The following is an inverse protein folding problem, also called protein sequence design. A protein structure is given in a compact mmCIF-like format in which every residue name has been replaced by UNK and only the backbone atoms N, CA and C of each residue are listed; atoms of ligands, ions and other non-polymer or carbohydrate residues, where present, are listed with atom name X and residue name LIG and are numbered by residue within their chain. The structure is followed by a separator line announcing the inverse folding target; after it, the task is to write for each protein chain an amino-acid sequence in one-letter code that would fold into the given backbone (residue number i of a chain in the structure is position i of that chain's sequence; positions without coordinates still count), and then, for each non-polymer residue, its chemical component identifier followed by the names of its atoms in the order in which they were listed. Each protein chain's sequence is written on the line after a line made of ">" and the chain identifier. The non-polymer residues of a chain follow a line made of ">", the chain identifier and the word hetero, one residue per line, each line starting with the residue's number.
data_IF_668592196219
#
_entry.id   IF_668592196219
#
_cell.length_a   1.000
_cell.length_b   1.000
_cell.length_c   1.000
_cell.angle_alpha   90.00
_cell.angle_beta   90.00
_cell.angle_gamma   90.00
#
_symmetry.space_group_name_H-M   'P 1'
#
loop_
_entity.id
_entity.type
_entity.pdbx_description
1 polymer ?
#
# COMPACT_ATOMS: atom_id res chain seq x y z
N UNK A 1 12.19 -3.40 -1.80
CA UNK A 1 12.73 -4.03 -0.13
C UNK A 1 12.76 -3.15 0.48
N UNK A 2 12.58 -3.49 2.21
CA UNK A 2 12.44 -2.18 3.21
C UNK A 2 13.76 -1.65 3.23
N UNK A 3 14.98 -2.10 2.60
CA UNK A 3 16.21 -1.14 2.78
C UNK A 3 16.78 -0.52 1.52
N UNK A 4 15.71 -0.49 0.48
CA UNK A 4 16.12 -0.03 -1.17
C UNK A 4 14.25 0.25 -1.45
N UNK A 5 14.00 1.42 -1.44
CA UNK A 5 12.66 2.00 -1.41
C UNK A 5 12.46 1.70 -3.50
N UNK A 6 11.76 1.08 -3.89
CA UNK A 6 11.11 0.97 -4.93
C UNK A 6 11.47 1.99 -5.60
N UNK A 7 10.81 3.22 -5.53
CA UNK A 7 10.75 4.62 -5.87
C UNK A 7 12.16 4.72 -6.32
N UNK A 8 13.43 4.62 -5.55
CA UNK A 8 14.88 5.22 -5.77
C UNK A 8 15.58 4.25 -6.62
N UNK A 9 15.29 2.81 -6.84
CA UNK A 9 15.68 1.62 -7.61
C UNK A 9 15.26 2.28 -9.06
N UNK A 10 14.19 2.33 -9.44
CA UNK A 10 13.00 2.97 -10.42
C UNK A 10 13.76 4.30 -10.95
N UNK A 11 13.95 5.29 -9.98
CA UNK A 11 14.56 6.57 -10.36
C UNK A 11 15.93 6.34 -10.84
N UNK A 12 17.01 5.70 -10.30
CA UNK A 12 18.41 5.39 -10.88
C UNK A 12 18.57 4.19 -11.81
N UNK A 13 17.31 3.49 -12.73
CA UNK A 13 17.53 3.25 -13.40
C UNK A 13 17.74 1.52 -13.16
N UNK A 14 18.08 1.03 -11.68
CA UNK A 14 18.86 -0.14 -11.21
C UNK A 14 17.79 -1.06 -11.14
N UNK A 15 16.54 -0.79 -11.49
CA UNK A 15 15.06 -2.09 -11.76
C UNK A 15 14.54 -0.82 -12.74
N UNK A 16 14.04 -2.04 -13.58
CA UNK A 16 12.68 -1.54 -14.85
C UNK A 16 11.54 -1.56 -14.23
N UNK A 17 10.96 -2.33 -13.27
CA UNK A 17 9.46 -2.41 -12.66
C UNK A 17 9.92 -2.13 -11.20
N UNK A 18 8.61 -1.46 -10.71
CA UNK A 18 9.06 -1.48 -9.07
C UNK A 18 7.28 -0.80 -8.98
N UNK A 19 6.94 -1.50 -7.46
CA UNK A 19 5.65 -1.05 -6.85
C UNK A 19 5.96 -0.09 -5.67
N UNK A 20 4.71 0.99 -5.98
CA UNK A 20 4.68 2.02 -4.86
C UNK A 20 3.26 1.96 -4.63
N UNK A 21 2.87 2.87 -3.28
CA UNK A 21 1.50 3.15 -3.27
C UNK A 21 1.20 4.39 -4.19
N UNK A 22 -0.12 4.79 -5.02
CA UNK A 22 -0.58 5.83 -5.66
C UNK A 22 -0.19 7.32 -5.48
N UNK A 23 -0.36 7.35 -4.21
CA UNK A 23 -0.06 8.68 -3.47
C UNK A 23 1.19 9.01 -3.34
N UNK A 24 2.08 8.04 -3.45
CA UNK A 24 4.23 8.00 -3.21
C UNK A 24 3.77 8.17 -5.12
N UNK A 25 3.68 7.69 -5.69
CA UNK A 25 3.71 7.75 -6.97
C UNK A 25 3.62 9.43 -7.74
N UNK A 26 2.40 9.99 -7.50
CA UNK A 26 1.76 11.33 -7.67
C UNK A 26 2.68 11.86 -6.93
N UNK A 27 2.69 11.74 -5.76
CA UNK A 27 3.71 13.15 -4.76
C UNK A 27 5.04 13.14 -5.82
N UNK A 28 5.84 12.19 -6.08
CA UNK A 28 6.92 11.82 -6.70
C UNK A 28 6.88 12.45 -8.56
N UNK A 29 5.80 12.24 -9.02
CA UNK A 29 5.64 12.74 -10.18
C UNK A 29 5.36 14.04 -10.45
N UNK A 30 4.53 14.51 -9.16
CA UNK A 30 4.33 16.28 -9.60
C UNK A 30 6.21 16.84 -8.85
N UNK A 31 7.16 16.02 -8.23
CA UNK A 31 8.23 16.70 -7.94
C UNK A 31 9.31 16.65 -9.17
N UNK A 32 8.53 15.80 -10.62
CA UNK A 32 9.47 15.37 -11.63
C UNK A 32 9.99 14.13 -11.83
N UNK A 33 9.42 13.15 -11.13
CA UNK A 33 10.17 11.94 -11.69
C UNK A 33 9.44 11.56 -12.60
N UNK A 34 9.88 10.76 -13.65
CA UNK A 34 9.44 10.02 -14.99
C UNK A 34 8.43 8.38 -14.40
N UNK A 35 8.25 8.60 -13.14
CA UNK A 35 7.20 7.18 -13.21
C UNK A 35 6.33 7.54 -14.01
N UNK A 36 5.49 6.42 -14.50
CA UNK A 36 4.54 5.72 -15.09
C UNK A 36 3.82 4.72 -14.70
N UNK A 37 2.30 4.98 -13.84
CA UNK A 37 1.66 3.94 -13.76
C UNK A 37 1.64 2.80 -15.00
N UNK A 38 1.64 2.04 -14.90
CA UNK A 38 1.51 0.82 -16.45
C UNK A 38 0.09 -0.42 -15.83
N UNK A 39 0.14 -0.83 -14.40
CA UNK A 39 -0.99 -1.53 -13.65
C UNK A 39 -1.43 -1.11 -12.17
N UNK A 40 -2.72 -0.60 -11.87
CA UNK A 40 -3.49 -0.50 -10.73
C UNK A 40 -3.93 -1.56 -10.04
N UNK A 41 -2.83 -2.56 -9.26
CA UNK A 41 -3.23 -3.68 -8.58
C UNK A 41 -3.94 -3.71 -7.24
N UNK A 42 -3.95 -3.12 -6.29
CA UNK A 42 -4.53 -2.58 -5.01
C UNK A 42 -5.59 -1.82 -5.48
N UNK A 43 -6.87 -1.44 -5.19
CA UNK A 43 -7.79 -0.72 -5.19
C UNK A 43 -8.62 -0.03 -3.88
N UNK A 44 -8.15 -0.51 -3.30
CA UNK A 44 -8.84 -0.05 -1.89
C UNK A 44 -7.23 -0.49 -0.60
N UNK A 45 -7.48 1.16 -0.45
CA UNK A 45 -6.31 1.14 1.18
C UNK A 45 -6.59 -0.26 2.08
N UNK A 46 -5.65 -0.80 2.41
CA UNK A 46 -5.84 -1.46 4.43
C UNK A 46 -4.81 -0.76 4.98
N UNK A 47 -4.54 0.33 4.95
CA UNK A 47 -3.53 0.77 5.68
C UNK A 47 -4.25 1.61 7.23
N UNK A 48 -3.83 0.80 8.30
CA UNK A 48 -4.74 1.44 9.29
C UNK A 48 -3.83 1.68 10.40
N UNK A 49 -4.12 2.60 11.42
CA UNK A 49 -3.61 2.79 12.88
C UNK A 49 -4.08 1.80 13.82
N UNK A 50 -3.30 1.74 14.56
CA UNK A 50 -3.83 0.44 15.65
C UNK A 50 -3.35 1.20 16.74
N UNK A 51 -4.02 1.22 18.01
CA UNK A 51 -3.81 1.14 19.26
C UNK A 51 -4.45 0.22 19.99
N UNK A 52 -3.57 0.11 21.58
CA UNK A 52 -4.31 -0.27 22.72
C UNK A 52 -5.27 0.30 23.27
N UNK A 53 -6.56 -0.13 23.76
CA UNK A 53 -7.46 0.38 24.52
C UNK A 53 -6.86 0.58 26.43
N UNK A 54 -5.90 -0.17 26.31
CA UNK A 54 -5.12 0.06 27.53
C UNK A 54 -4.24 1.39 27.95
N UNK A 55 -4.48 2.08 26.58
CA UNK A 55 -3.47 3.15 26.11
C UNK A 55 -4.46 4.98 26.41
N UNK A 56 -5.77 4.57 26.62
CA UNK A 56 -6.57 5.15 26.89
C UNK A 56 -7.30 5.71 25.46
N UNK A 57 -6.50 5.14 24.33
CA UNK A 57 -7.20 5.80 23.02
C UNK A 57 -8.67 4.76 22.41
N UNK A 58 -9.33 5.84 22.36
CA UNK A 58 -10.49 5.30 21.93
C UNK A 58 -11.40 5.97 20.40
N UNK A 59 -10.57 7.20 20.03
CA UNK A 59 -11.18 8.05 19.27
C UNK A 59 -10.17 8.48 18.54
N UNK A 60 -10.13 9.49 17.29
CA UNK A 60 -8.49 10.19 16.68
C UNK A 60 -8.02 11.25 17.33
N UNK A 61 -8.70 11.94 18.62
CA UNK A 61 -8.45 12.92 19.30
C UNK A 61 -7.68 12.59 20.21
N UNK A 62 -7.43 11.07 21.05
CA UNK A 62 -6.90 10.71 21.67
C UNK A 62 -5.57 10.22 21.57
N UNK A 63 -5.09 10.56 20.54
CA UNK A 63 -3.78 10.28 19.37
C UNK A 63 -3.36 11.69 19.69
N UNK A 64 -3.92 12.33 19.48
CA UNK A 64 -3.07 14.04 20.41
C UNK A 64 -1.94 13.71 21.26
N UNK A 65 -0.38 14.22 21.20
CA UNK A 65 0.35 14.29 21.95
C UNK A 65 1.08 12.91 22.06
N UNK A 66 0.49 11.33 21.43
CA UNK A 66 0.95 10.44 21.50
C UNK A 66 2.26 10.04 21.05
N UNK A 67 3.21 9.27 21.47
CA UNK A 67 3.78 8.40 20.38
C UNK A 67 3.57 7.75 19.46
N UNK A 68 4.02 7.85 18.04
CA UNK A 68 3.29 6.95 16.94
C UNK A 68 4.42 6.19 15.90
N UNK A 69 4.20 5.16 15.83
CA UNK A 69 4.64 4.38 14.91
C UNK A 69 4.92 4.20 13.66
N UNK A 70 5.74 4.82 12.81
CA UNK A 70 5.43 4.77 11.14
C UNK A 70 6.42 4.21 10.71
N UNK A 71 5.74 3.67 8.98
CA UNK A 71 6.92 3.39 8.29
C UNK A 71 7.95 4.81 7.78
N UNK A 72 9.04 3.93 6.89
CA UNK A 72 9.35 5.45 5.64
C UNK A 72 8.41 5.94 5.24
N UNK A 73 9.14 7.68 4.83
CA UNK A 73 8.30 8.93 4.68
C UNK A 73 7.07 8.85 3.54
N UNK A 74 7.85 7.63 2.43
CA UNK A 74 6.62 7.46 1.58
C UNK A 74 5.36 6.60 1.79
N UNK A 75 5.69 5.83 3.19
CA UNK A 75 3.84 5.50 3.40
C UNK A 75 3.51 6.13 4.88
N UNK A 76 3.97 7.20 5.14
CA UNK A 76 3.53 8.51 5.91
C UNK A 76 2.29 9.50 5.32
N UNK A 77 1.91 9.51 3.62
CA UNK A 77 1.56 10.30 3.72
C UNK A 77 -0.24 9.94 3.77
N UNK A 78 -0.10 9.12 4.32
CA UNK A 78 -2.14 8.98 4.62
C UNK A 78 -2.16 9.15 6.18
N UNK A 79 -1.31 8.53 6.85
CA UNK A 79 -1.25 8.88 8.52
C UNK A 79 -0.95 10.43 8.94
N UNK A 80 -0.71 10.67 8.09
CA UNK A 80 -0.01 12.47 7.95
C UNK A 80 -1.23 13.55 7.47
N UNK A 81 -1.93 12.98 6.27
CA UNK A 81 -3.39 13.52 6.50
C UNK A 81 -4.28 13.49 7.43
N UNK A 82 -4.18 12.26 7.52
CA UNK A 82 -5.04 11.69 9.33
C UNK A 82 -5.06 12.85 10.24
N UNK A 83 -3.83 12.87 10.41
CA UNK A 83 -3.13 14.01 11.73
C UNK A 83 -3.52 15.38 11.63
N UNK A 84 -3.74 15.86 9.98
CA UNK A 84 -3.97 17.12 9.71
C UNK A 84 -5.39 17.51 9.91
N UNK A 85 -6.21 16.30 9.26
CA UNK A 85 -7.81 16.27 9.67
C UNK A 85 -8.21 16.20 10.97
N UNK A 86 -7.41 16.21 11.59
CA UNK A 86 -7.69 15.55 13.05
C UNK A 86 -6.88 16.75 13.75
N UNK A 87 -6.40 17.91 13.46
CA UNK A 87 -5.41 18.64 14.02
C UNK A 87 -4.36 18.14 15.26
N UNK A 88 -3.97 17.25 15.03
CA UNK A 88 -2.84 16.03 15.86
C UNK A 88 -1.77 16.01 15.81
N UNK A 89 -1.11 16.95 16.55
CA UNK A 89 0.37 16.98 17.26
C UNK A 89 1.05 15.53 17.95
N UNK A 90 1.72 14.76 16.77
CA UNK A 90 2.23 13.50 17.44
C UNK A 90 3.23 13.35 17.23
N UNK A 91 4.19 12.42 18.07
CA UNK A 91 5.82 12.29 18.17
C UNK A 91 5.79 10.73 17.31
N UNK A 92 6.18 11.22 16.60
CA UNK A 92 6.48 9.86 15.11
C UNK A 92 7.97 9.48 15.88
N UNK A 93 8.23 8.19 15.91
CA UNK A 93 8.90 6.98 15.86
C UNK A 93 8.94 6.36 14.61
N UNK A 94 10.41 5.69 14.09
CA UNK A 94 10.14 4.89 13.17
C UNK A 94 10.57 3.56 13.58
N UNK A 95 8.88 2.98 12.57
CA UNK A 95 8.86 1.65 12.55
C UNK A 95 9.64 0.35 11.49
N UNK A 96 10.00 -0.67 12.41
CA UNK A 96 10.78 -1.42 11.66
C UNK A 96 10.14 -2.14 10.86
N UNK A 97 10.71 -3.19 10.93
CA UNK A 97 10.07 -4.58 9.85
C UNK A 97 9.01 -5.45 10.91
N UNK A 98 9.18 -5.13 12.31
CA UNK A 98 8.26 -5.77 13.38
C UNK A 98 7.16 -4.98 14.18
N UNK A 99 6.09 -5.89 14.62
CA UNK A 99 5.25 -5.34 15.74
C UNK A 99 6.16 -4.87 16.88
N UNK A 100 7.26 -5.39 17.53
CA UNK A 100 7.47 -5.24 18.59
C UNK A 100 7.76 -4.32 19.26
N UNK A 101 8.13 -3.17 18.77
CA UNK A 101 7.84 -1.60 19.50
C UNK A 101 6.52 -1.23 19.84
N UNK A 102 5.37 -1.34 19.34
CA UNK A 102 4.17 -1.46 19.77
C UNK A 102 3.61 -2.63 20.61
N UNK A 103 3.83 -3.83 20.47
CA UNK A 103 3.82 -5.20 21.36
C UNK A 103 4.15 -4.45 22.84
N UNK A 104 5.85 -3.75 23.11
CA UNK A 104 6.49 -3.98 24.11
C UNK A 104 5.84 -2.57 24.67
N UNK A 105 5.37 -2.04 24.28
CA UNK A 105 4.82 -0.38 25.01
C UNK A 105 5.63 0.32 24.33
N UNK A 106 6.62 0.63 23.56
CA UNK A 106 6.84 1.69 23.18
C UNK A 106 7.14 2.97 22.59
N UNK A 107 5.91 2.40 21.67
CA UNK A 107 4.30 3.58 21.35
C UNK A 107 3.05 3.07 21.67
N UNK A 108 1.94 3.95 21.94
CA UNK A 108 0.81 3.84 22.48
C UNK A 108 0.10 3.60 20.54
N UNK A 109 0.54 4.14 19.71
CA UNK A 109 -0.10 3.96 18.19
C UNK A 109 0.97 3.53 17.37
N UNK A 110 1.03 2.57 16.59
CA UNK A 110 1.71 2.00 15.35
C UNK A 110 0.74 1.98 14.05
N UNK A 111 1.62 2.12 12.74
CA UNK A 111 0.94 1.86 11.18
C UNK A 111 1.00 0.29 11.57
N UNK A 112 -0.20 -0.29 10.58
CA UNK A 112 -0.66 -1.51 10.36
C UNK A 112 -1.31 -1.88 8.82
N UNK A 113 -0.85 -2.58 7.78
CA UNK A 113 -1.60 -3.44 7.09
C UNK A 113 -2.72 -3.71 7.93
N UNK A 114 -4.01 -3.72 7.53
CA UNK A 114 -5.11 -4.90 7.73
C UNK A 114 -4.84 -6.20 7.44
N UNK A 115 -4.33 -6.32 6.50
CA UNK A 115 -3.81 -7.95 5.95
C UNK A 115 -3.06 -8.69 6.63
N UNK A 116 -2.06 -7.90 7.34
CA UNK A 116 -0.48 -8.12 7.74
C UNK A 116 -0.68 -7.71 8.96
N UNK A 117 0.31 -6.72 9.50
CA UNK A 117 0.70 -6.50 10.82
C UNK A 117 -0.56 -6.24 11.91
N UNK A 118 -1.49 -5.98 11.53
CA UNK A 118 -3.12 -6.71 12.70
C UNK A 118 -2.93 -7.57 12.92
N UNK A 119 -3.00 -8.66 11.54
CA UNK A 119 -3.06 -9.90 12.03
C UNK A 119 -1.97 -10.44 12.72
N UNK A 120 -0.53 -9.62 13.06
CA UNK A 120 0.71 -10.23 13.37
C UNK A 120 0.64 -9.89 15.18
N UNK A 121 -0.28 -8.73 15.31
CA UNK A 121 -0.50 -8.48 16.42
C UNK A 121 -1.18 -9.11 17.79
N UNK A 122 -2.78 -10.27 16.39
CA UNK A 122 -3.57 -11.16 17.32
C UNK A 122 -2.89 -12.31 17.61
N UNK A 123 -1.92 -12.99 16.63
CA UNK A 123 -1.07 -13.83 16.74
C UNK A 123 -0.12 -13.82 17.76
N UNK A 124 0.36 -12.60 18.10
CA UNK A 124 1.11 -12.37 19.50
C UNK A 124 0.18 -12.81 20.61
N UNK A 125 -1.32 -12.99 20.88
CA UNK A 125 -2.12 -13.25 21.65
C UNK A 125 -2.34 -11.82 22.32
N UNK A 126 -2.64 -10.32 21.35
CA UNK A 126 -3.50 -9.73 21.51
C UNK A 126 -5.00 -9.70 21.18
N UNK A 127 -5.92 -9.84 22.15
CA UNK A 127 -7.41 -9.92 21.86
C UNK A 127 -7.41 -8.59 20.72
N UNK A 128 -8.35 -8.76 19.22
CA UNK A 128 -9.20 -7.71 19.17
C UNK A 128 -10.05 -6.93 19.78
N UNK A 129 -10.43 -7.39 20.74
CA UNK A 129 -11.82 -6.67 21.45
C UNK A 129 -10.67 -5.28 22.45
N UNK A 130 -8.83 -6.24 22.62
CA UNK A 130 -8.17 -5.21 22.98
C UNK A 130 -7.34 -3.77 22.73
N UNK A 131 -7.95 -3.77 21.13
CA UNK A 131 -7.24 -2.71 19.97
C UNK A 131 -8.17 -1.77 19.71
N UNK A 132 -8.09 -0.41 18.95
CA UNK A 132 -8.68 0.09 18.93
C UNK A 132 -8.07 0.05 17.10
N UNK A 133 -8.80 0.50 16.71
CA UNK A 133 -8.38 0.43 15.14
C UNK A 133 -8.92 1.24 14.41
N UNK A 134 -8.01 2.25 13.33
CA UNK A 134 -8.67 3.48 12.53
C UNK A 134 -8.16 2.76 10.89
N UNK A 135 -9.21 2.57 10.07
CA UNK A 135 -8.64 2.33 9.30
C UNK A 135 -8.88 3.52 7.97
N UNK A 136 -7.76 4.19 7.79
CA UNK A 136 -8.27 5.34 6.98
C UNK A 136 -8.86 5.27 6.19
N UNK A 137 -9.22 4.38 5.57
CA UNK A 137 -10.53 4.66 4.58
C UNK A 137 -11.42 4.85 4.99
N UNK A 138 -12.19 4.83 5.84
CA UNK A 138 -12.99 5.19 6.98
C UNK A 138 -12.94 6.18 7.24
N UNK A 139 -11.94 7.38 7.15
CA UNK A 139 -11.92 8.77 7.72
C UNK A 139 -11.45 9.31 6.03
N UNK A 140 -11.90 8.79 5.19
CA UNK A 140 -12.08 9.47 3.53
C UNK A 140 -11.02 9.45 2.73
N UNK A 141 -9.74 8.71 3.20
CA UNK A 141 -7.82 8.56 2.96
C UNK A 141 -8.31 7.11 2.01
N UNK A 142 -9.45 7.01 1.27
CA UNK A 142 -9.66 5.95 0.56
C UNK A 142 -8.86 5.69 -0.84
N UNK A 143 -7.61 5.68 -0.75
CA UNK A 143 -6.45 5.55 -2.05
C UNK A 143 -6.32 4.55 -2.02
N UNK A 144 -6.22 4.02 -3.32
CA UNK A 144 -5.55 2.89 -3.99
C UNK A 144 -3.96 2.88 -3.89
N UNK A 145 -3.57 1.80 -3.32
CA UNK A 145 -2.11 1.23 -3.05
C UNK A 145 -1.09 0.46 -3.87
N UNK A 146 -0.91 -0.26 -4.07
CA UNK A 146 -0.06 -0.90 -4.68
C UNK A 146 -0.22 -0.91 -6.23
N UNK A 147 0.13 -0.16 -6.94
CA UNK A 147 0.72 0.30 -8.91
C UNK A 147 1.69 -0.83 -8.68
N UNK A 148 2.44 -0.87 -10.06
CA UNK A 148 2.94 -1.08 -10.92
C UNK A 148 3.67 -0.25 -11.82
N UNK A 149 4.97 0.34 -11.63
CA UNK A 149 5.53 1.23 -12.42
C UNK A 149 6.79 1.12 -13.21
N UNK A 150 7.18 2.04 -13.64
CA UNK A 150 8.16 1.81 -15.01
C UNK A 150 8.56 3.48 -15.07
N UNK A 151 10.13 3.70 -15.31
CA UNK A 151 10.09 5.24 -16.13
C UNK A 151 9.41 5.04 -17.58
N UNK A 152 9.45 6.51 -18.06
CA UNK A 152 8.63 6.69 -18.82
C UNK A 152 9.76 6.03 -20.21
N UNK A 153 11.28 6.45 -20.08
CA UNK A 153 12.06 5.91 -21.01
C UNK A 153 11.94 4.67 -21.29
N UNK A 154 11.50 3.35 -20.15
CA UNK A 154 11.60 2.14 -20.16
C UNK A 154 10.17 1.94 -21.19
N UNK A 155 8.95 2.78 -20.74
CA UNK A 155 7.90 2.00 -21.61
C UNK A 155 7.71 3.04 -22.98
N UNK A 156 8.78 4.11 -23.09
CA UNK A 156 8.66 3.89 -24.72
C UNK A 156 9.83 3.19 -25.27
N UNK A 157 10.93 2.79 -24.77
CA UNK A 157 11.92 1.80 -25.38
C UNK A 157 10.97 0.29 -25.65
N UNK A 158 10.40 0.01 -25.01
CA UNK A 158 9.45 -1.43 -25.29
C UNK A 158 8.13 -1.55 -24.53
N UNK A 159 7.06 -1.10 -25.15
CA UNK A 159 5.83 -1.13 -25.09
C UNK A 159 5.45 -2.88 -24.40
N UNK A 160 5.57 -3.53 -24.85
CA UNK A 160 5.38 -4.95 -25.44
C UNK A 160 5.90 -5.46 -23.78
N UNK A 161 7.01 -5.43 -23.56
CA UNK A 161 7.71 -5.89 -22.39
C UNK A 161 6.86 -5.16 -21.08
N UNK A 162 6.50 -4.22 -20.98
CA UNK A 162 5.47 -3.26 -19.77
C UNK A 162 4.42 -3.90 -20.08
N UNK A 163 3.17 -4.86 -21.24
CA UNK A 163 2.47 -5.00 -21.37
C UNK A 163 2.12 -6.30 -20.78
N UNK A 164 3.26 -7.03 -21.61
CA UNK A 164 3.52 -8.68 -20.65
C UNK A 164 3.87 -8.90 -19.44
N UNK A 165 4.42 -8.00 -19.25
CA UNK A 165 4.63 -7.79 -17.32
C UNK A 165 3.69 -7.61 -16.81
N UNK A 166 2.95 -6.84 -16.91
CA UNK A 166 1.80 -6.59 -16.19
C UNK A 166 0.57 -7.86 -16.84
N UNK A 167 0.57 -8.40 -18.13
CA UNK A 167 -0.29 -9.45 -18.08
C UNK A 167 0.13 -10.76 -17.07
N UNK A 168 1.13 -10.96 -17.11
CA UNK A 168 1.82 -12.09 -16.29
C UNK A 168 1.26 -11.84 -14.99
N UNK A 169 1.51 -10.27 -14.79
CA UNK A 169 0.79 -10.22 -13.06
C UNK A 169 -0.17 -10.13 -12.79
N UNK A 170 -0.77 -10.04 -13.54
CA UNK A 170 -2.49 -10.01 -13.52
C UNK A 170 -3.23 -11.29 -13.52
N UNK A 171 -2.40 -12.40 -14.57
CA UNK A 171 -2.61 -13.98 -14.52
C UNK A 171 -2.03 -14.56 -12.96
N UNK A 172 -1.03 -14.57 -12.49
CA UNK A 172 -0.29 -14.94 -11.07
C UNK A 172 -1.34 -14.68 -10.32
N UNK A 173 -2.15 -13.49 -10.14
CA UNK A 173 -2.92 -12.48 -9.14
C UNK A 173 -4.30 -13.59 -9.15
N UNK A 174 -4.62 -13.37 -10.36
CA UNK A 174 -5.94 -14.50 -10.89
C UNK A 174 -5.90 -15.92 -10.50
N UNK A 175 -4.36 -16.67 -11.00
CA UNK A 175 -4.58 -17.74 -10.42
C UNK A 175 -4.11 -17.97 -9.12
N UNK A 176 -3.59 -17.37 -8.03
CA UNK A 176 -3.60 -16.97 -6.37
C UNK A 176 -4.90 -17.20 -6.17
N UNK A 177 -5.97 -16.13 -6.57
CA UNK A 177 -7.08 -15.97 -5.69
C UNK A 177 -8.06 -17.43 -6.28
N UNK A 178 -7.89 -18.33 -7.59
CA UNK A 178 -8.42 -19.68 -7.89
C UNK A 178 -7.86 -20.27 -7.41
N UNK A 179 -6.61 -20.93 -7.27
CA UNK A 179 -5.63 -21.87 -6.57
C UNK A 179 -5.31 -21.50 -5.07
N UNK A 180 -5.70 -21.07 -4.18
CA UNK A 180 -4.89 -20.72 -2.86
C UNK A 180 -3.98 -21.52 -2.14
N UNK A 181 -4.35 -22.77 -2.04
CA UNK A 181 -3.19 -23.46 -1.88
C UNK A 181 -1.93 -24.14 -2.32
N UNK A 182 -2.49 -23.89 -3.74
CA UNK A 182 -1.24 -24.03 -4.29
C UNK A 182 -0.38 -22.45 -4.51
N UNK A 183 -1.03 -22.04 -4.40
CA UNK A 183 -0.62 -19.74 -4.24
C UNK A 183 0.04 -20.30 -3.05
N UNK A 184 -0.76 -20.73 -1.50
CA UNK A 184 0.62 -20.73 -0.92
C UNK A 184 1.83 -21.62 -0.14
N UNK A 185 1.78 -23.00 -1.28
CA UNK A 185 2.70 -23.91 -1.45
C UNK A 185 4.16 -23.23 -2.49
N UNK A 186 3.64 -22.03 -3.21
CA UNK A 186 4.54 -21.19 -4.00
C UNK A 186 5.13 -20.20 -3.01
N UNK A 187 4.79 -19.63 -2.67
CA UNK A 187 4.86 -18.40 -1.62
C UNK A 187 5.77 -19.22 -0.30
N UNK A 188 5.15 -20.57 0.00
CA UNK A 188 6.08 -20.89 1.43
C UNK A 188 7.41 -21.68 1.28
N UNK A 189 7.43 -21.86 -0.35
CA UNK A 189 8.80 -22.19 -0.56
C UNK A 189 9.88 -21.36 -0.89
N UNK A 190 9.51 -20.45 -1.29
CA UNK A 190 10.78 -18.55 -1.36
C UNK A 190 10.58 -18.01 0.23
N UNK A 191 9.50 -18.30 0.71
CA UNK A 191 9.30 -17.79 2.54
C UNK A 191 10.54 -18.81 3.16
N UNK A 192 10.66 -20.26 2.57
CA UNK A 192 11.61 -20.91 3.79
C UNK A 192 12.98 -20.79 3.36
N UNK A 193 13.12 -20.13 1.63
CA UNK A 193 14.61 -20.54 1.41
C UNK A 193 14.92 -18.79 1.58
N UNK A 194 14.00 -18.13 1.84
CA UNK A 194 14.40 -16.80 2.81
C UNK A 194 15.11 -16.68 3.99
N UNK A 195 14.45 -17.67 4.79
CA UNK A 195 14.32 -17.78 5.99
C UNK A 195 13.38 -16.64 6.84
N UNK A 196 12.29 -16.38 6.24
CA UNK A 196 11.51 -15.40 6.65
C UNK A 196 10.29 -15.81 7.57
N UNK A 197 10.37 -14.87 9.10
CA UNK A 197 9.36 -14.82 9.65
C UNK A 197 8.05 -14.90 9.50
N UNK A 198 7.52 -15.68 8.90
CA UNK A 198 6.08 -15.54 9.17
C UNK A 198 5.33 -17.79 9.11
N UNK A 199 4.34 -17.84 8.74
CA UNK A 199 3.88 -19.18 8.58
C UNK A 199 2.38 -19.38 7.85
N UNK A 200 2.09 -20.95 7.30
CA UNK A 200 1.12 -21.04 6.27
C UNK A 200 -0.12 -20.18 6.78
N UNK A 201 -0.29 -20.78 8.04
CA UNK A 201 -1.96 -19.31 8.19
C UNK A 201 -1.76 -18.00 8.37
N UNK A 202 -0.60 -17.34 8.87
CA UNK A 202 -0.59 -15.76 8.34
C UNK A 202 -0.97 -15.97 6.51
N UNK A 203 -0.11 -16.32 6.03
CA UNK A 203 -0.01 -16.13 4.79
C UNK A 203 -1.41 -17.07 3.50
N UNK A 204 -2.56 -17.62 4.44
CA UNK A 204 -3.25 -18.09 3.84
C UNK A 204 -3.67 -16.24 4.73
N UNK A 205 -3.93 -15.87 5.98
CA UNK A 205 -4.88 -14.76 5.98
C UNK A 205 -4.31 -14.03 4.97
N UNK A 206 -3.38 -13.28 4.43
CA UNK A 206 -3.02 -12.21 3.91
C UNK A 206 -3.46 -12.88 2.36
N UNK A 207 -3.55 -13.79 2.17
CA UNK A 207 -4.09 -13.82 0.76
C UNK A 207 -5.67 -13.24 0.46
N UNK A 208 -6.50 -13.89 1.31
CA UNK A 208 -7.94 -13.97 1.51
C UNK A 208 -7.90 -12.32 1.64
N UNK A 209 -7.39 -11.31 2.38
CA UNK A 209 -6.96 -10.27 2.75
C UNK A 209 -6.95 -9.39 1.21
N UNK A 210 -6.22 -9.93 0.72
CA UNK A 210 -5.51 -9.30 -0.70
C UNK A 210 -6.85 -9.19 -1.53
N UNK A 211 -7.22 -10.31 -1.96
CA UNK A 211 -8.68 -10.39 -2.94
C UNK A 211 -9.70 -9.03 -2.66
N UNK A 212 -9.67 -8.91 -1.38
CA UNK A 212 -10.47 -8.14 -1.01
C UNK A 212 -10.29 -6.41 -1.11
N UNK A 213 -9.09 -6.28 -1.18
CA UNK A 213 -8.66 -5.14 -1.48
C UNK A 213 -8.01 -4.54 -2.86
N UNK A 214 -7.44 -6.12 -3.98
CA UNK A 214 -7.33 -5.80 -5.49
C UNK A 214 -8.42 -5.62 -6.20
N UNK A 215 -9.87 -6.87 -5.67
CA UNK A 215 -10.93 -6.86 -6.58
C UNK A 215 -12.22 -6.58 -5.08
N UNK A 216 -12.08 -5.37 -4.63
CA UNK A 216 -13.60 -5.32 -3.49
C UNK A 216 -14.70 -5.65 -4.35
N UNK A 217 -15.55 -6.19 -3.77
CA UNK A 217 -17.03 -6.54 -3.74
C UNK A 217 -17.83 -5.49 -4.65
N UNK A 218 -18.51 -5.94 -5.69
CA UNK A 218 -19.34 -4.80 -6.66
C UNK A 218 -18.74 -3.96 -7.36
N UNK A 219 -17.24 -3.70 -7.30
CA UNK A 219 -16.23 -3.58 -8.37
C UNK A 219 -16.34 -3.49 -9.62
N UNK A 220 -16.79 -2.51 -10.45
CA UNK A 220 -16.58 -2.74 -11.85
C UNK A 220 -15.53 -2.46 -12.45
N UNK A 221 -13.97 -2.18 -12.05
CA UNK A 221 -12.99 -2.30 -12.08
C UNK A 221 -12.03 -2.72 -12.98
N UNK A 222 -11.71 -3.09 -13.81
CA UNK A 222 -10.88 -4.77 -13.83
C UNK A 222 -9.54 -4.42 -13.41
N UNK A 223 -9.32 -5.30 -13.13
CA UNK A 223 -8.16 -5.46 -12.47
C UNK A 223 -7.14 -4.87 -12.97
N UNK A 224 -5.97 -4.39 -12.01
CA UNK A 224 -4.54 -3.52 -13.00
C UNK A 224 -5.28 -2.21 -13.50
N UNK A 225 -6.57 -1.70 -13.53
CA UNK A 225 -7.11 -0.52 -14.28
C UNK A 225 -6.71 0.58 -13.15
N UNK A 226 -6.49 1.57 -13.66
CA UNK A 226 -6.12 2.47 -12.93
C UNK A 226 -7.14 3.98 -13.71
N UNK A 227 -8.67 3.87 -13.01
CA UNK A 227 -9.53 5.02 -13.48
C UNK A 227 -8.99 6.30 -12.84
N UNK A 228 -9.31 7.17 -14.66
CA UNK A 228 -9.12 8.80 -14.24
C UNK A 228 -9.70 8.99 -13.18
N UNK A 229 -11.08 8.91 -13.01
CA UNK A 229 -11.74 10.07 -11.71
C UNK A 229 -11.13 9.02 -10.48
N UNK A 230 -10.64 7.88 -10.36
CA UNK A 230 -10.05 7.27 -8.92
C UNK A 230 -8.91 8.70 -8.79
N UNK A 231 -8.08 8.49 -9.96
CA UNK A 231 -6.70 9.18 -9.71
C UNK A 231 -7.06 10.56 -9.56
N UNK A 232 -7.80 11.42 -10.00
CA UNK A 232 -7.86 12.75 -9.40
C UNK A 232 -8.78 13.27 -8.68
N UNK A 233 -9.56 12.19 -8.03
CA UNK A 233 -9.70 12.40 -6.53
C UNK A 233 -8.33 12.33 -5.57
N UNK A 234 -7.83 11.42 -5.78
CA UNK A 234 -6.56 11.43 -4.99
C UNK A 234 -5.87 12.23 -5.26
N UNK A 235 -5.44 12.89 -6.69
CA UNK A 235 -4.58 13.89 -6.64
C UNK A 235 -5.08 15.08 -5.92
N UNK A 236 -6.34 15.45 -5.95
CA UNK A 236 -7.23 16.71 -5.74
C UNK A 236 -6.91 16.82 -4.15
N UNK A 237 -7.01 15.57 -3.22
CA UNK A 237 -6.95 15.20 -1.91
C UNK A 237 -5.17 15.15 -1.77
N UNK A 238 -4.28 14.69 -2.30
CA UNK A 238 -3.27 15.27 -2.05
C UNK A 238 -2.90 16.66 -2.30
N UNK A 239 -3.64 17.56 -3.09
CA UNK A 239 -3.04 18.87 -3.41
C UNK A 239 -3.73 19.43 -2.10
N UNK A 240 -4.71 19.27 -1.53
CA UNK A 240 -5.77 19.77 -0.51
C UNK A 240 -5.10 20.13 0.51
N UNK A 241 -4.14 18.63 0.95
CA UNK A 241 -3.44 18.20 1.91
C UNK A 241 -1.99 19.58 1.78
N UNK A 242 -1.85 19.88 0.67
CA UNK A 242 -0.44 20.60 0.70
C UNK A 242 0.92 19.44 0.27
N UNK A 243 0.37 18.33 -0.41
CA UNK A 243 1.35 17.42 -0.38
C UNK A 243 2.11 17.79 -1.99
N UNK A 244 1.22 18.40 -2.77
CA UNK A 244 1.47 18.36 -4.13
C UNK A 244 0.86 20.00 -4.58
N UNK A 245 1.74 20.89 -5.63
CA UNK A 245 0.97 21.95 -6.00
C UNK A 245 0.79 21.91 -7.04
N UNK A 246 0.89 21.41 -7.77
CA UNK A 246 -0.10 20.66 -9.56
C UNK A 246 -0.31 19.51 -9.70
N UNK A 247 -1.70 19.26 -10.17
CA UNK A 247 -1.94 17.85 -10.29
C UNK A 247 -1.87 17.39 -11.19
N UNK A 248 -0.63 16.25 -11.42
CA UNK A 248 -0.05 15.74 -12.90
C UNK A 248 -1.03 14.83 -14.04
N UNK A 249 -0.78 15.54 -15.27
CA UNK A 249 -1.65 14.93 -16.61
C UNK A 249 -1.61 12.76 -16.11
N UNK A 250 -3.00 12.81 -15.99
CA UNK A 250 -3.84 11.61 -15.61
C UNK A 250 -3.02 10.67 -17.03
N UNK A 251 -2.91 11.20 -18.58
CA UNK A 251 -2.65 10.58 -19.24
C UNK A 251 -1.29 10.60 -20.12
N UNK A 252 -0.47 11.41 -19.00
CA UNK A 252 1.03 11.35 -19.31
C UNK A 252 1.63 10.46 -18.02
N UNK A 253 0.54 10.12 -16.55
CA UNK A 253 1.12 9.08 -15.38
C UNK A 253 0.69 7.40 -15.78
N UNK A 254 -0.72 7.50 -16.66
CA UNK A 254 -1.16 6.06 -16.64
C UNK A 254 -0.84 5.41 -18.32
N UNK A 255 -0.56 4.36 -18.20
CA UNK A 255 -0.77 3.59 -19.49
C UNK A 255 -1.46 2.51 -19.32
N UNK A 256 -2.56 2.37 -20.05
CA UNK A 256 -3.37 1.02 -19.67
C UNK A 256 -2.50 -0.24 -20.53
N UNK A 257 -1.77 -1.21 -20.10
CA UNK A 257 -1.40 -2.08 -20.53
C UNK A 257 -1.93 -3.66 -20.27
N UNK A 258 -3.48 -3.43 -19.38
CA UNK A 258 -4.36 -4.30 -19.57
C UNK A 258 -4.55 -4.64 -20.93
N UNK A 259 -5.49 -3.90 -21.53
CA UNK A 259 -6.59 -3.92 -22.47
C UNK A 259 -5.27 -3.86 -23.87
N UNK A 260 -4.89 -3.92 -24.13
CA UNK A 260 -3.49 -3.68 -24.97
C UNK A 260 -3.51 -4.93 -26.52
N UNK A 261 -4.41 -6.02 -25.85
CA UNK A 261 -4.81 -6.84 -26.90
C UNK A 261 -5.90 -6.85 -27.74
N UNK A 262 -6.70 -6.19 -26.83
CA UNK A 262 -7.90 -5.64 -27.41
C UNK A 262 -8.32 -4.86 -28.78
N UNK A 263 -7.36 -4.82 -29.38
CA UNK A 263 -7.01 -3.54 -30.55
C UNK A 263 -5.87 -3.75 -31.68
#
# INVERSE_FOLDING_TARGET
>A
GPNFPPSELLHTGQADFGTMFLTTAIVKRAKGYQFVNIGQIVQRSALMLVAKKSSGIKNPADINGKKVALWGEEFQIQPRAFFQQHHLNVRILHQGTTMNLFLRGGVEVASAMWYNEYYRIIQAGIDPEELTTFLLSEYGLKFPEDGIYCLESTYKKDPGKCVNFVQASLEGWKYAFAHPDEALDIVMKYVNAAHLPTNRVQQKWMLERMQDIIQPPGTAVPMGCLQEETYNQVARELKNYGLIENIPDFRQFYRDCESAHEK
#
